data_IF_458549769443
#
_entry.id   IF_458549769443
#
_cell.length_a   1.000
_cell.length_b   1.000
_cell.length_c   1.000
_cell.angle_alpha   90.00
_cell.angle_beta   90.00
_cell.angle_gamma   90.00
#
_symmetry.space_group_name_H-M   'P 1'
#
loop_
_entity.id
_entity.type
_entity.pdbx_description
1 polymer ?
#
# COMPACT_ATOMS: atom_id res chain seq x y z
N UNK A 1 40.31 61.85 41.00
CA UNK A 1 40.03 60.77 40.77
C UNK A 1 39.76 60.16 39.19
N UNK A 2 40.44 59.10 38.99
CA UNK A 2 41.29 58.72 37.80
C UNK A 2 40.41 57.74 37.30
N UNK A 3 40.03 57.80 35.65
CA UNK A 3 39.81 56.59 35.04
C UNK A 3 39.51 55.32 35.16
N UNK A 4 38.42 55.28 34.12
CA UNK A 4 38.32 53.96 33.27
C UNK A 4 38.93 52.43 33.67
N UNK A 5 38.03 50.92 33.50
CA UNK A 5 38.28 50.25 32.85
C UNK A 5 36.93 49.30 32.26
N UNK A 6 36.65 49.44 31.25
CA UNK A 6 35.13 48.64 30.84
C UNK A 6 36.03 47.04 30.55
N UNK A 7 34.79 46.08 31.34
CA UNK A 7 34.95 44.80 30.75
C UNK A 7 34.53 44.76 29.76
N UNK A 8 35.50 43.99 28.66
CA UNK A 8 35.35 43.59 27.76
C UNK A 8 33.97 42.73 27.34
N UNK A 9 33.09 42.00 26.98
CA UNK A 9 32.17 41.39 26.65
C UNK A 9 33.03 40.31 25.44
N UNK A 10 33.84 39.44 25.40
CA UNK A 10 34.32 38.20 24.61
C UNK A 10 33.12 37.84 23.61
N UNK A 11 32.53 37.96 22.92
CA UNK A 11 31.77 37.24 21.99
C UNK A 11 32.82 36.33 21.06
N UNK A 12 32.90 35.30 21.44
CA UNK A 12 33.24 34.38 20.86
C UNK A 12 32.55 34.10 19.48
N UNK A 13 33.23 34.70 18.13
CA UNK A 13 32.80 33.98 17.14
C UNK A 13 32.24 32.25 16.45
N UNK A 14 31.08 31.66 16.45
CA UNK A 14 30.59 30.83 15.93
C UNK A 14 32.04 29.95 15.12
N UNK A 15 31.74 28.60 15.08
CA UNK A 15 33.08 27.88 14.19
C UNK A 15 32.60 27.89 12.94
N UNK A 16 33.24 28.09 12.06
CA UNK A 16 33.18 27.93 10.68
C UNK A 16 32.71 26.62 10.15
N UNK A 17 32.12 26.55 9.58
CA UNK A 17 31.15 25.31 9.00
C UNK A 17 32.20 24.31 7.61
N UNK A 18 32.53 23.13 8.15
CA UNK A 18 33.72 22.84 7.13
C UNK A 18 33.20 22.93 5.83
N UNK A 19 34.03 23.17 4.97
CA UNK A 19 34.39 23.00 3.45
C UNK A 19 33.32 22.11 2.87
N UNK A 20 32.83 22.22 1.90
CA UNK A 20 32.35 20.50 1.32
C UNK A 20 33.18 20.48 0.88
N UNK A 21 33.68 18.84 0.75
CA UNK A 21 34.67 17.97 0.25
C UNK A 21 34.61 18.04 -1.00
N UNK A 22 35.29 18.35 -1.77
CA UNK A 22 35.86 18.46 -3.34
C UNK A 22 35.43 16.74 -3.32
N UNK A 23 34.83 15.93 -4.48
CA UNK A 23 34.60 15.02 -4.43
C UNK A 23 35.92 14.69 -5.86
N UNK A 24 36.62 13.59 -5.96
CA UNK A 24 37.86 13.12 -6.33
C UNK A 24 37.10 12.90 -8.18
N UNK A 25 37.64 13.70 -9.10
CA UNK A 25 37.33 13.54 -10.71
C UNK A 25 37.49 11.95 -10.84
N UNK A 26 38.20 10.92 -10.41
CA UNK A 26 37.66 9.29 -10.50
C UNK A 26 36.60 8.78 -9.66
N UNK A 27 35.97 9.22 -8.81
CA UNK A 27 35.23 8.51 -8.01
C UNK A 27 33.67 8.38 -9.30
N UNK A 28 33.58 6.99 -9.10
CA UNK A 28 32.38 5.94 -9.72
C UNK A 28 30.74 7.06 -9.69
N UNK A 29 30.46 7.07 -10.72
CA UNK A 29 29.63 8.28 -11.09
C UNK A 29 28.05 8.22 -10.21
N UNK A 30 27.40 7.15 -9.19
CA UNK A 30 27.32 7.07 -8.11
C UNK A 30 27.61 7.45 -6.43
N UNK A 31 28.89 8.30 -6.56
CA UNK A 31 29.35 9.12 -5.44
C UNK A 31 28.77 10.14 -5.39
N UNK A 32 27.99 10.83 -4.13
CA UNK A 32 27.21 11.36 -3.58
C UNK A 32 25.78 11.41 -4.29
N UNK A 33 25.26 10.41 -5.19
CA UNK A 33 23.99 10.17 -5.38
C UNK A 33 23.07 9.87 -4.75
N UNK A 34 23.14 9.40 -3.82
CA UNK A 34 22.85 8.94 -2.01
C UNK A 34 22.20 10.16 -1.32
N UNK A 35 23.37 11.18 -1.17
CA UNK A 35 22.78 11.95 -0.38
C UNK A 35 22.49 13.37 -1.33
N UNK A 36 22.34 13.59 -2.34
CA UNK A 36 21.63 14.38 -3.22
C UNK A 36 19.93 13.94 -3.30
N UNK A 37 20.14 12.41 -3.28
CA UNK A 37 18.90 11.93 -3.64
C UNK A 37 18.17 12.44 -1.80
N UNK A 38 18.90 12.44 -0.56
CA UNK A 38 18.19 12.32 0.48
C UNK A 38 18.08 13.89 0.73
N UNK A 39 18.51 14.99 -0.08
CA UNK A 39 18.38 16.02 -0.14
C UNK A 39 17.43 16.62 -0.76
N UNK A 40 17.11 15.98 -1.88
CA UNK A 40 15.63 15.89 -2.87
C UNK A 40 14.76 15.87 -1.99
N UNK A 41 14.97 14.23 -1.05
CA UNK A 41 13.01 14.01 -0.86
C UNK A 41 13.15 14.96 0.75
N UNK A 42 14.23 15.60 1.27
CA UNK A 42 14.08 16.46 2.04
C UNK A 42 13.51 18.03 1.99
N UNK A 43 14.10 18.16 0.83
CA UNK A 43 13.51 19.92 0.45
C UNK A 43 12.05 20.05 -0.27
N UNK A 44 11.64 18.73 -1.03
CA UNK A 44 10.79 18.84 -1.81
C UNK A 44 9.77 17.58 -1.71
N UNK A 45 10.21 16.71 -0.56
CA UNK A 45 9.14 15.67 -0.58
C UNK A 45 9.37 14.43 -1.25
N UNK A 46 8.05 13.20 -1.41
CA UNK A 46 8.14 11.96 -2.02
C UNK A 46 7.46 12.45 -3.41
N UNK A 47 6.58 14.06 -3.87
CA UNK A 47 6.24 14.05 -4.94
C UNK A 47 7.39 14.46 -6.15
N UNK A 48 8.42 14.73 -5.57
CA UNK A 48 9.63 15.19 -6.17
C UNK A 48 10.27 14.54 -7.09
N UNK A 49 10.43 13.05 -6.81
CA UNK A 49 10.78 11.36 -6.82
C UNK A 49 9.93 10.77 -8.00
N UNK A 50 10.72 10.50 -9.06
CA UNK A 50 9.90 9.54 -10.06
C UNK A 50 9.88 8.05 -9.12
N UNK A 51 8.89 7.09 -9.30
CA UNK A 51 8.67 5.58 -8.40
C UNK A 51 10.74 5.08 -8.31
N UNK A 52 11.96 4.69 -9.21
CA UNK A 52 12.29 3.89 -8.98
C UNK A 52 13.76 5.04 -8.17
N UNK A 53 13.91 6.53 -8.15
CA UNK A 53 14.70 7.16 -7.30
C UNK A 53 13.53 6.92 -5.81
N UNK A 54 12.51 6.82 -5.14
CA UNK A 54 11.75 6.21 -4.43
C UNK A 54 12.58 5.00 -3.68
N UNK A 55 12.66 4.18 -4.79
CA UNK A 55 12.87 3.01 -4.44
C UNK A 55 14.84 3.07 -4.21
N UNK A 56 15.56 3.38 -4.79
CA UNK A 56 16.69 3.59 -4.53
C UNK A 56 16.62 4.05 -2.71
N UNK A 57 16.04 5.32 -2.42
CA UNK A 57 15.80 5.79 -1.53
C UNK A 57 15.85 4.41 -0.02
N UNK A 58 14.60 3.52 -0.32
CA UNK A 58 14.77 2.43 0.21
C UNK A 58 15.78 1.59 0.21
N UNK A 59 16.59 1.11 -0.87
CA UNK A 59 17.36 -0.20 -1.32
C UNK A 59 18.79 0.52 -0.73
N UNK A 60 18.96 1.66 -0.36
CA UNK A 60 20.26 2.34 0.41
C UNK A 60 20.50 1.92 1.72
N UNK A 61 19.24 1.37 2.25
CA UNK A 61 18.99 0.97 3.85
C UNK A 61 19.87 -0.86 4.11
N UNK A 62 19.13 -1.16 2.76
CA UNK A 62 19.23 -2.85 2.94
C UNK A 62 20.86 -3.31 2.03
N UNK A 63 21.28 -2.22 1.11
CA UNK A 63 22.39 -2.50 0.63
C UNK A 63 23.22 -1.29 0.31
N UNK A 64 24.55 -1.32 1.68
CA UNK A 64 25.18 -0.35 1.91
C UNK A 64 26.53 -0.35 0.68
N UNK A 65 26.55 0.85 0.37
CA UNK A 65 28.41 1.15 -0.47
C UNK A 65 28.14 0.18 -1.52
N UNK A 66 26.79 0.23 -2.43
CA UNK A 66 26.64 0.04 -4.18
C UNK A 66 25.61 0.73 -5.02
N UNK A 67 25.79 0.78 -5.98
CA UNK A 67 24.87 1.42 -7.13
C UNK A 67 24.11 0.57 -7.07
N UNK A 68 22.45 1.19 -6.55
CA UNK A 68 21.32 0.31 -6.52
C UNK A 68 20.27 1.35 -7.65
N UNK A 69 21.24 1.66 -8.48
CA UNK A 69 19.80 2.22 -9.57
C UNK A 69 19.93 1.50 -10.67
N UNK A 70 20.57 0.95 -11.33
CA UNK A 70 20.35 -0.22 -11.71
C UNK A 70 19.15 -1.54 -11.19
N UNK A 71 19.36 -1.47 -10.64
CA UNK A 71 18.56 -2.58 -9.47
C UNK A 71 17.12 -1.89 -9.09
N UNK A 72 16.94 -0.83 -9.11
CA UNK A 72 15.76 -0.10 -9.14
C UNK A 72 15.16 -0.06 -10.34
N UNK A 73 15.88 -0.04 -10.97
CA UNK A 73 15.90 0.50 -12.87
C UNK A 73 14.62 -1.13 -13.44
N UNK A 74 15.35 -2.22 -13.02
CA UNK A 74 15.14 -3.44 -13.31
C UNK A 74 14.01 -4.15 -12.33
N UNK A 75 13.87 -3.67 -10.91
CA UNK A 75 12.55 -4.22 -10.69
C UNK A 75 11.42 -2.74 -10.86
N UNK A 76 11.51 -2.18 -10.86
CA UNK A 76 10.40 -1.37 -11.54
C UNK A 76 10.05 -1.70 -13.07
N UNK A 77 10.91 -1.95 -14.06
CA UNK A 77 10.79 -2.59 -15.72
C UNK A 77 10.73 -4.11 -15.30
N UNK A 78 10.42 -5.12 -14.11
CA UNK A 78 9.59 -5.94 -13.94
C UNK A 78 8.20 -5.68 -13.74
N UNK A 79 8.19 -5.08 -13.00
CA UNK A 79 6.66 -5.19 -12.22
C UNK A 79 5.62 -3.82 -11.99
N UNK A 80 6.24 -2.93 -12.37
CA UNK A 80 5.83 -1.77 -13.13
C UNK A 80 5.90 -0.57 -12.37
N UNK A 81 5.57 -0.54 -11.58
CA UNK A 81 5.34 0.94 -10.61
C UNK A 81 6.22 0.82 -9.37
N UNK A 82 6.17 1.57 -8.01
CA UNK A 82 6.72 1.50 -7.03
C UNK A 82 5.99 0.72 -6.19
N UNK A 83 4.61 1.01 -6.16
CA UNK A 83 3.36 0.02 -5.46
C UNK A 83 3.58 -1.24 -6.02
N UNK A 84 3.51 -1.90 -7.01
CA UNK A 84 4.20 -2.95 -7.88
C UNK A 84 4.64 -4.02 -7.02
N UNK A 85 6.51 -2.84 -7.43
CA UNK A 85 7.41 -3.68 -6.68
C UNK A 85 6.86 -3.97 -4.97
N UNK A 86 6.18 -3.07 -4.46
CA UNK A 86 5.84 -2.93 -2.57
C UNK A 86 4.90 -4.54 -2.56
N UNK A 87 4.45 -4.65 -3.66
CA UNK A 87 2.41 -5.87 -4.05
C UNK A 87 3.42 -7.14 -4.28
N UNK A 88 4.44 -6.66 -5.04
CA UNK A 88 5.05 -8.60 -5.57
C UNK A 88 5.39 -9.22 -4.73
N UNK A 89 4.93 -11.10 -4.37
CA UNK A 89 5.76 -11.79 -3.66
C UNK A 89 7.26 -11.51 -3.46
N UNK A 90 7.38 -12.26 -2.33
CA UNK A 90 9.09 -11.89 -1.86
C UNK A 90 9.60 -13.07 -2.71
N UNK A 91 9.03 -14.31 -3.53
CA UNK A 91 9.91 -15.19 -4.29
C UNK A 91 9.81 -14.73 -5.47
N UNK A 92 9.20 -14.00 -5.77
CA UNK A 92 9.38 -13.27 -7.53
C UNK A 92 10.62 -12.07 -6.98
N UNK A 93 10.20 -11.53 -6.36
CA UNK A 93 11.41 -10.25 -5.88
C UNK A 93 12.73 -11.12 -6.24
N UNK A 94 13.01 -11.91 -5.23
CA UNK A 94 14.17 -13.11 -5.20
C UNK A 94 14.76 -13.62 -6.49
N UNK A 95 13.58 -13.62 -7.86
CA UNK A 95 14.33 -13.66 -8.63
C UNK A 95 15.20 -12.55 -9.71
N UNK A 96 14.95 -11.47 -9.20
CA UNK A 96 15.40 -10.00 -10.22
C UNK A 96 17.01 -10.16 -9.14
N UNK A 97 18.00 -10.39 -10.31
CA UNK A 97 19.60 -10.30 -10.15
C UNK A 97 20.02 -9.23 -8.91
N UNK A 98 20.31 -9.06 -7.89
CA UNK A 98 20.72 -8.41 -6.66
C UNK A 98 19.33 -8.16 -5.68
N UNK A 99 18.68 -8.96 -5.63
CA UNK A 99 17.36 -8.86 -4.85
C UNK A 99 17.70 -10.20 -3.63
N UNK A 100 18.38 -10.25 -2.90
CA UNK A 100 18.03 -10.79 -1.85
C UNK A 100 17.02 -11.14 -0.69
N UNK A 101 17.27 -11.76 0.14
CA UNK A 101 16.35 -12.16 1.11
C UNK A 101 15.84 -11.19 1.86
N UNK A 102 17.20 -10.48 2.07
CA UNK A 102 17.38 -9.11 3.09
C UNK A 102 16.25 -7.98 2.14
N UNK A 103 16.34 -7.73 1.07
CA UNK A 103 15.66 -6.72 0.34
C UNK A 103 14.45 -6.51 0.27
N UNK A 104 13.97 -8.36 0.05
CA UNK A 104 12.50 -9.01 -0.51
C UNK A 104 11.83 -8.63 1.15
N UNK A 105 12.84 -9.10 2.32
CA UNK A 105 12.23 -8.87 3.56
C UNK A 105 11.91 -6.99 3.74
N UNK A 106 12.82 -6.52 3.74
CA UNK A 106 12.72 -4.54 4.01
C UNK A 106 11.81 -4.12 3.55
N UNK A 107 11.58 -4.84 2.00
CA UNK A 107 10.28 -4.44 1.01
C UNK A 107 8.91 -4.69 1.43
N UNK A 108 8.94 -6.20 2.08
CA UNK A 108 7.30 -6.69 2.69
C UNK A 108 7.00 -6.01 3.81
N UNK A 109 8.17 -5.74 4.54
CA UNK A 109 8.04 -4.58 5.71
C UNK A 109 7.30 -3.54 5.82
N UNK A 110 7.54 -3.00 4.90
CA UNK A 110 7.21 -1.31 3.78
C UNK A 110 5.74 -1.36 3.57
N UNK A 111 5.71 -2.45 2.35
CA UNK A 111 4.36 -3.16 2.32
C UNK A 111 3.44 -3.53 3.33
N UNK A 112 3.73 -3.98 4.73
CA UNK A 112 2.92 -4.62 5.72
C UNK A 112 2.18 -2.79 6.66
N UNK A 113 3.88 -2.29 6.95
CA UNK A 113 3.38 -0.92 7.24
C UNK A 113 2.29 -0.08 6.63
N UNK A 114 2.26 0.00 4.96
CA UNK A 114 1.56 1.00 4.92
C UNK A 114 -0.05 0.03 4.52
N UNK A 115 0.21 -1.34 4.29
CA UNK A 115 -1.62 -2.25 4.67
C UNK A 115 -2.09 -1.83 5.94
N UNK A 116 -1.15 -2.07 7.25
CA UNK A 116 -1.52 -1.56 8.44
C UNK A 116 -2.00 0.11 8.63
N UNK A 117 -1.61 0.78 7.94
CA UNK A 117 -1.85 2.26 8.13
C UNK A 117 -3.53 2.13 7.29
N UNK A 118 -3.29 2.04 6.50
CA UNK A 118 -4.70 1.96 5.43
C UNK A 118 -5.74 1.08 6.49
N UNK A 119 -5.18 -0.67 7.35
CA UNK A 119 -6.75 -1.10 7.77
C UNK A 119 -6.87 -0.05 8.51
N UNK A 120 -6.37 0.80 9.53
CA UNK A 120 -6.22 1.56 10.82
C UNK A 120 -6.86 2.90 10.70
N UNK A 121 -7.24 3.42 9.15
CA UNK A 121 -8.00 4.36 8.56
C UNK A 121 -9.28 3.91 8.45
N UNK A 122 -9.76 2.47 8.69
CA UNK A 122 -11.02 2.36 8.39
C UNK A 122 -11.52 1.23 9.47
N UNK A 123 -11.03 1.11 10.36
CA UNK A 123 -11.22 0.16 11.81
C UNK A 123 -11.60 0.75 12.82
N UNK A 124 -12.12 2.57 12.43
CA UNK A 124 -12.60 3.41 13.12
C UNK A 124 -13.43 4.68 12.65
N UNK A 125 -13.98 4.32 11.49
CA UNK A 125 -14.20 5.20 10.94
C UNK A 125 -16.00 4.28 10.21
N UNK A 126 -17.38 5.06 9.99
CA UNK A 126 -17.99 4.82 9.24
C UNK A 126 -18.03 4.74 8.12
N UNK A 127 -18.29 3.69 6.79
CA UNK A 127 -17.68 3.46 6.34
C UNK A 127 -18.59 4.58 4.78
N UNK A 128 -19.77 4.46 4.96
CA UNK A 128 -20.79 5.28 4.21
C UNK A 128 -20.35 6.98 4.72
N UNK A 129 -19.51 7.43 5.61
CA UNK A 129 -18.79 8.86 5.91
C UNK A 129 -17.60 9.17 4.76
N UNK A 130 -17.09 7.29 4.48
CA UNK A 130 -15.48 7.43 3.50
C UNK A 130 -15.44 6.78 2.99
N UNK A 131 -16.89 6.62 1.63
CA UNK A 131 -16.74 5.34 0.66
C UNK A 131 -15.35 5.67 0.09
N UNK A 132 -14.47 6.60 -0.14
CA UNK A 132 -13.41 6.96 -1.24
C UNK A 132 -11.93 6.48 -0.03
N UNK A 133 -12.64 6.51 1.23
CA UNK A 133 -10.80 5.62 2.17
C UNK A 133 -11.95 4.01 2.50
N UNK A 134 -12.87 3.46 2.23
CA UNK A 134 -12.66 2.03 2.18
C UNK A 134 -11.78 1.82 0.65
N UNK A 135 -11.94 2.37 -0.71
CA UNK A 135 -11.98 1.67 -1.69
C UNK A 135 -10.20 1.88 -1.97
N UNK A 136 -10.13 3.17 -1.12
CA UNK A 136 -8.49 3.40 -0.87
C UNK A 136 -7.83 2.25 -0.36
N UNK A 137 -8.59 1.88 0.86
CA UNK A 137 -8.08 0.73 1.73
C UNK A 137 -8.22 -0.73 0.68
N UNK A 138 -9.14 -0.65 0.03
CA UNK A 138 -9.27 -2.15 -0.73
C UNK A 138 -8.16 -2.01 -1.56
N UNK A 139 -8.13 -0.91 -2.81
CA UNK A 139 -6.96 -0.91 -3.82
C UNK A 139 -5.60 -1.11 -2.83
N UNK A 140 -5.24 -0.37 -1.81
CA UNK A 140 -3.76 -1.04 -1.29
C UNK A 140 -3.68 -2.41 -0.04
N UNK A 141 -5.27 -2.71 -0.24
CA UNK A 141 -5.11 -4.05 0.22
C UNK A 141 -4.90 -5.12 -0.57
N UNK A 142 -5.21 -4.83 -1.49
CA UNK A 142 -5.61 -6.06 -2.61
C UNK A 142 -5.17 -5.48 -4.40
N UNK A 143 -4.92 -4.60 -4.47
CA UNK A 143 -4.87 -4.24 -5.78
C UNK A 143 -3.92 -4.93 -6.87
N UNK A 144 -2.36 -5.06 -6.38
CA UNK A 144 -1.39 -5.49 -6.09
C UNK A 144 -1.23 -7.26 -6.24
N UNK A 145 -2.26 -8.25 -5.46
CA UNK A 145 -1.85 -9.24 -5.03
C UNK A 145 -1.72 -10.57 -6.10
N UNK A 146 -0.93 -10.98 -6.71
CA UNK A 146 -1.02 -11.63 -7.73
C UNK A 146 -2.42 -13.12 -7.58
N UNK A 147 -2.96 -13.55 -6.50
CA UNK A 147 -4.00 -14.09 -6.53
C UNK A 147 -4.88 -13.15 -6.26
N UNK A 148 -6.05 -13.81 -7.02
CA UNK A 148 -7.28 -13.49 -6.46
C UNK A 148 -8.03 -13.85 -4.80
N UNK A 149 -7.97 -12.37 -4.09
CA UNK A 149 -8.62 -12.67 -2.46
C UNK A 149 -10.31 -11.92 -2.62
N UNK A 150 -10.90 -13.24 -1.92
CA UNK A 150 -12.48 -12.30 -1.54
C UNK A 150 -12.30 -12.10 -0.49
N UNK A 151 -12.50 -10.73 -0.09
CA UNK A 151 -12.68 -10.31 1.47
C UNK A 151 -13.90 -9.82 1.74
N UNK A 152 -14.41 -9.90 2.73
CA UNK A 152 -15.38 -9.08 3.21
C UNK A 152 -15.41 -8.26 4.55
N UNK A 153 -16.00 -6.65 4.26
CA UNK A 153 -16.07 -6.01 5.55
C UNK A 153 -16.96 -6.36 5.96
N UNK A 154 -17.16 -6.40 7.27
CA UNK A 154 -18.80 -7.52 8.11
C UNK A 154 -18.74 -5.34 8.88
N UNK A 155 -19.88 -5.45 8.94
CA UNK A 155 -20.35 -4.10 9.58
C UNK A 155 -21.44 -3.74 10.37
N UNK A 156 -21.30 -3.05 11.31
CA UNK A 156 -22.20 -2.52 12.45
C UNK A 156 -23.63 -1.84 11.78
N UNK A 157 -24.82 -1.74 12.88
CA UNK A 157 -25.68 -0.73 12.47
C UNK A 157 -25.67 0.48 11.94
N UNK A 158 -24.66 1.16 12.52
CA UNK A 158 -23.75 2.48 12.49
C UNK A 158 -23.02 2.35 11.15
N UNK A 159 -22.71 1.59 10.63
CA UNK A 159 -21.65 0.92 9.22
C UNK A 159 -20.60 1.13 9.84
N UNK A 160 -20.35 1.35 10.98
CA UNK A 160 -18.61 0.75 11.57
C UNK A 160 -17.77 -0.68 10.74
N UNK A 161 -16.71 -0.24 10.47
CA UNK A 161 -16.45 -1.96 10.27
C UNK A 161 -15.97 -2.94 11.60
N UNK A 162 -16.41 -3.51 11.97
CA UNK A 162 -16.46 -4.96 12.93
C UNK A 162 -15.63 -5.89 12.17
N UNK A 163 -15.44 -6.51 11.38
CA UNK A 163 -14.40 -7.34 10.99
C UNK A 163 -13.74 -6.85 9.59
N UNK A 164 -12.85 -7.53 8.96
CA UNK A 164 -12.60 -7.40 7.88
C UNK A 164 -11.08 -9.30 7.61
N UNK A 165 -12.32 -9.52 6.91
CA UNK A 165 -11.63 -11.32 6.80
C UNK A 165 -11.27 -11.29 4.93
N UNK A 166 -10.41 -12.18 5.11
CA UNK A 166 -10.30 -12.65 3.53
C UNK A 166 -10.74 -14.07 3.85
N UNK A 167 -12.06 -14.18 3.37
CA UNK A 167 -13.23 -15.31 3.59
C UNK A 167 -11.80 -16.48 2.49
N UNK A 168 -11.72 -15.67 1.08
CA UNK A 168 -10.56 -16.86 0.00
C UNK A 168 -9.55 -16.31 -0.14
N UNK A 169 -8.83 -16.87 -0.48
CA UNK A 169 -7.25 -16.81 -1.58
C UNK A 169 -7.07 -18.10 -2.38
N UNK A 170 -7.32 -17.69 -3.50
CA UNK A 170 -7.36 -18.76 -4.93
C UNK A 170 -5.88 -18.98 -5.39
N UNK A 171 -6.18 -20.32 -6.13
CA UNK A 171 -4.96 -20.10 -7.71
C UNK A 171 -6.03 -20.67 -8.42
N UNK A 172 -5.16 -20.80 -9.90
CA UNK A 172 -5.64 -20.47 -11.09
C UNK A 172 -6.93 -21.14 -11.30
N UNK A 173 -7.61 -22.17 -10.09
CA UNK A 173 -8.63 -22.86 -10.09
C UNK A 173 -9.73 -22.14 -9.10
N UNK A 174 -10.52 -21.72 -9.44
CA UNK A 174 -11.28 -21.03 -8.37
C UNK A 174 -12.04 -22.07 -7.27
N UNK A 175 -11.75 -21.81 -6.14
CA UNK A 175 -12.66 -22.23 -5.17
C UNK A 175 -14.00 -21.07 -4.86
N UNK A 176 -15.46 -21.93 -4.75
CA UNK A 176 -16.19 -20.82 -5.26
C UNK A 176 -16.26 -20.40 -3.33
N UNK A 177 -16.46 -18.74 -3.86
CA UNK A 177 -17.15 -18.36 -2.02
C UNK A 177 -18.65 -19.11 -2.09
N UNK A 178 -19.00 -19.70 -0.93
CA UNK A 178 -20.24 -20.37 -0.40
C UNK A 178 -20.90 -19.05 0.29
N UNK A 179 -22.12 -18.34 -0.38
CA UNK A 179 -23.22 -17.60 0.19
C UNK A 179 -23.49 -17.93 1.80
N UNK A 180 -23.71 -19.40 2.03
CA UNK A 180 -23.82 -19.91 3.54
C UNK A 180 -22.82 -19.76 4.42
N UNK A 181 -21.64 -19.69 4.16
CA UNK A 181 -20.38 -19.45 4.82
C UNK A 181 -20.48 -17.76 5.12
N UNK A 182 -20.69 -17.04 4.16
CA UNK A 182 -20.55 -15.59 4.30
C UNK A 182 -21.70 -15.36 5.36
N UNK A 183 -22.53 -15.46 5.17
CA UNK A 183 -23.87 -15.55 5.87
C UNK A 183 -23.89 -15.71 7.65
N UNK A 184 -22.97 -17.36 7.19
CA UNK A 184 -22.87 -17.52 8.66
C UNK A 184 -22.19 -16.95 9.65
N UNK A 185 -21.01 -16.52 8.75
CA UNK A 185 -20.12 -15.88 9.85
C UNK A 185 -20.52 -14.17 10.33
N UNK A 186 -21.22 -13.76 8.67
CA UNK A 186 -22.09 -12.28 9.26
C UNK A 186 -22.95 -12.31 10.36
N UNK A 187 -23.72 -13.90 10.84
CA UNK A 187 -24.27 -13.76 12.17
C UNK A 187 -23.39 -13.80 13.36
N UNK A 188 -22.18 -14.56 13.19
CA UNK A 188 -21.51 -14.69 14.03
C UNK A 188 -21.21 -13.39 14.64
N UNK A 189 -20.97 -12.60 13.79
CA UNK A 189 -20.30 -11.41 14.06
C UNK A 189 -21.39 -10.36 14.46
N UNK A 190 -22.66 -11.00 14.49
CA UNK A 190 -23.61 -9.74 14.30
C UNK A 190 -23.97 -8.52 13.79
N UNK A 191 -23.36 -8.68 12.45
CA UNK A 191 -23.28 -8.12 11.51
C UNK A 191 -24.40 -7.40 10.76
N UNK A 192 -24.95 -6.47 10.77
CA UNK A 192 -26.10 -6.13 10.29
C UNK A 192 -25.88 -5.64 8.53
N UNK A 193 -24.81 -5.52 8.39
CA UNK A 193 -24.31 -5.44 6.45
C UNK A 193 -23.32 -5.72 6.51
N UNK A 194 -22.88 -5.98 4.75
CA UNK A 194 -21.57 -6.73 4.58
C UNK A 194 -21.18 -6.15 3.21
N UNK A 195 -19.68 -5.67 2.61
CA UNK A 195 -19.46 -4.99 1.73
C UNK A 195 -18.29 -5.76 1.49
N UNK A 196 -18.56 -6.66 -0.16
CA UNK A 196 -18.03 -7.89 -1.16
C UNK A 196 -16.69 -6.94 -1.19
N UNK A 197 -15.92 -7.70 -1.64
CA UNK A 197 -14.54 -6.87 -2.27
C UNK A 197 -13.96 -8.24 -2.65
N UNK A 198 -13.86 -8.09 -4.00
CA UNK A 198 -12.34 -9.16 -4.79
C UNK A 198 -11.71 -8.50 -5.87
N UNK A 199 -10.07 -8.83 -6.12
CA UNK A 199 -9.07 -8.10 -6.68
C UNK A 199 -9.42 -8.94 -7.91
N UNK A 200 -9.08 -8.71 -9.09
CA UNK A 200 -8.49 -9.75 -10.35
C UNK A 200 -7.36 -8.99 -10.84
N UNK A 201 -6.54 -10.07 -10.92
CA UNK A 201 -5.14 -9.81 -10.88
C UNK A 201 -4.67 -9.38 -11.96
N UNK A 202 -5.51 -9.54 -13.10
CA UNK A 202 -5.80 -9.49 -14.77
C UNK A 202 -5.52 -7.84 -15.00
N UNK A 203 -6.02 -7.13 -13.30
CA UNK A 203 -6.31 -5.52 -13.55
C UNK A 203 -7.39 -4.92 -14.23
N UNK A 204 -8.19 -5.48 -14.50
CA UNK A 204 -9.41 -5.38 -15.86
C UNK A 204 -10.34 -5.69 -14.75
N UNK A 205 -11.36 -4.96 -13.96
CA UNK A 205 -12.14 -4.88 -12.79
C UNK A 205 -13.38 -5.11 -13.42
N UNK A 206 -14.09 -5.31 -14.59
CA UNK A 206 -15.14 -5.64 -14.90
C UNK A 206 -16.19 -6.82 -14.34
N UNK A 207 -16.82 -7.37 -14.08
CA UNK A 207 -17.55 -7.89 -13.20
C UNK A 207 -17.88 -9.18 -14.47
N UNK A 208 -17.25 -10.46 -14.04
CA UNK A 208 -17.93 -11.79 -14.73
C UNK A 208 -19.01 -11.86 -14.63
N UNK A 209 -20.06 -12.86 -15.23
CA UNK A 209 -21.04 -13.67 -15.40
C UNK A 209 -21.22 -13.92 -14.09
N UNK A 210 -20.17 -14.97 -13.57
CA UNK A 210 -20.25 -15.60 -11.94
C UNK A 210 -20.34 -14.65 -10.93
N UNK A 211 -19.46 -13.57 -11.08
CA UNK A 211 -19.51 -12.31 -10.08
C UNK A 211 -21.04 -11.91 -9.80
N UNK A 212 -21.73 -11.81 -10.66
CA UNK A 212 -23.32 -11.34 -11.23
C UNK A 212 -24.10 -11.99 -10.39
N UNK A 213 -23.88 -13.60 -10.78
CA UNK A 213 -24.94 -14.46 -10.45
C UNK A 213 -24.42 -14.82 -8.66
N UNK A 214 -23.46 -14.70 -8.44
CA UNK A 214 -22.83 -14.95 -7.20
C UNK A 214 -23.52 -13.78 -6.15
N UNK A 215 -23.26 -12.57 -6.68
CA UNK A 215 -23.55 -11.27 -5.70
C UNK A 215 -25.15 -11.59 -5.75
N UNK A 216 -25.40 -11.76 -6.52
CA UNK A 216 -27.27 -11.83 -6.80
C UNK A 216 -27.55 -12.88 -5.35
N UNK A 217 -27.54 -14.17 -5.29
CA UNK A 217 -27.43 -15.35 -4.64
C UNK A 217 -27.22 -14.98 -2.94
N UNK A 218 -26.13 -13.80 -2.99
CA UNK A 218 -26.01 -13.06 -1.55
C UNK A 218 -27.06 -12.34 -1.32
N UNK A 219 -27.68 -11.26 -2.24
CA UNK A 219 -27.97 -10.56 -1.85
C UNK A 219 -29.86 -11.20 -1.67
N UNK A 220 -30.13 -12.15 -2.10
CA UNK A 220 -31.24 -13.14 -2.03
C UNK A 220 -31.18 -13.56 -0.91
N UNK A 221 -30.27 -14.10 -0.25
CA UNK A 221 -30.21 -15.14 0.75
C UNK A 221 -30.21 -13.93 2.11
N UNK A 222 -29.20 -12.77 1.47
CA UNK A 222 -28.57 -11.64 3.27
C UNK A 222 -30.38 -10.84 3.31
N UNK A 223 -30.87 -10.91 2.38
CA UNK A 223 -31.71 -9.97 3.01
C UNK A 223 -33.54 -10.85 3.94
N UNK A 224 -33.87 -11.98 3.81
CA UNK A 224 -34.17 -12.49 5.13
C UNK A 224 -33.86 -12.32 6.92
N UNK A 225 -32.36 -12.49 6.27
CA UNK A 225 -31.76 -12.47 7.61
C UNK A 225 -31.68 -11.01 8.01
N UNK A 226 -32.12 -9.99 7.37
CA UNK A 226 -31.79 -8.97 7.68
C UNK A 226 -30.48 -8.16 7.47
N UNK A 227 -29.86 -8.38 6.84
CA UNK A 227 -28.12 -8.52 6.84
C UNK A 227 -28.40 -7.51 5.25
N UNK A 228 -27.91 -6.57 5.12
CA UNK A 228 -27.63 -5.70 3.99
C UNK A 228 -26.53 -6.05 3.16
N UNK A 229 -26.54 -6.10 1.86
CA UNK A 229 -25.19 -6.27 1.09
C UNK A 229 -25.09 -4.73 0.64
N UNK A 230 -24.22 -3.93 1.14
CA UNK A 230 -23.89 -2.67 0.82
C UNK A 230 -23.73 -2.26 -0.17
N UNK A 231 -22.55 -3.19 -0.57
CA UNK A 231 -22.02 -3.28 -2.15
C UNK A 231 -21.34 -4.59 -2.44
N UNK A 232 -20.58 -4.87 -3.85
CA UNK A 232 -19.61 -5.38 -4.29
C UNK A 232 -18.68 -4.43 -5.18
N UNK A 233 -17.24 -4.76 -4.85
CA UNK A 233 -16.33 -3.99 -5.24
C UNK A 233 -15.00 -5.09 -5.88
N UNK A 234 -15.25 -4.85 -6.94
CA UNK A 234 -14.25 -5.19 -7.61
C UNK A 234 -12.88 -4.08 -8.01
N UNK A 235 -11.69 -5.06 -7.46
CA UNK A 235 -10.47 -3.94 -7.21
C UNK A 235 -9.94 -4.53 -8.44
N UNK A 236 -8.98 -3.34 -9.51
CA UNK A 236 -8.17 -3.54 -10.36
C UNK A 236 -6.98 -3.06 -10.06
N UNK A 237 -5.89 -2.38 -11.08
CA UNK A 237 -4.31 -2.39 -10.85
C UNK A 237 -5.05 -0.94 -11.07
N UNK A 238 -5.34 -0.43 -12.25
CA UNK A 238 -5.63 0.89 -12.37
C UNK A 238 -7.31 1.47 -11.94
N UNK A 239 -8.05 0.63 -11.43
CA UNK A 239 -9.46 1.34 -10.75
C UNK A 239 -10.03 0.17 -10.33
N UNK A 240 -11.73 0.67 -10.39
CA UNK A 240 -12.37 -0.34 -9.57
C UNK A 240 -13.38 -0.54 -10.10
N UNK A 241 -14.66 -1.63 -9.92
CA UNK A 241 -16.11 -1.40 -10.21
C UNK A 241 -16.56 -1.53 -9.26
N UNK A 242 -18.21 -0.99 -8.73
CA UNK A 242 -19.32 -0.94 -8.01
C UNK A 242 -20.13 -1.51 -8.77
N UNK A 243 -20.40 -2.61 -7.92
CA UNK A 243 -22.35 -3.07 -8.36
C UNK A 243 -23.66 -2.35 -8.76
N UNK A 244 -23.37 -1.56 -6.97
CA UNK A 244 -23.98 -0.78 -6.86
C UNK A 244 -23.99 0.70 -7.80
N UNK A 245 -22.85 0.79 -7.98
CA UNK A 245 -22.35 1.91 -9.22
C UNK A 245 -22.88 1.66 -10.39
N UNK A 246 -23.39 0.36 -10.89
CA UNK A 246 -23.49 -0.16 -12.31
C UNK A 246 -24.58 -0.69 -12.20
N UNK A 247 -25.74 -0.74 -11.21
CA UNK A 247 -26.93 -0.87 -10.90
C UNK A 247 -27.07 -2.36 -10.84
N UNK A 248 -26.26 -3.05 -9.95
CA UNK A 248 -26.25 -4.54 -10.59
C UNK A 248 -27.38 -4.93 -9.18
N UNK A 249 -27.14 -4.23 -8.33
CA UNK A 249 -27.86 -4.67 -6.69
C UNK A 249 -28.48 -3.24 -6.39
#
# INVERSE_FOLDING_TARGET
MTTGAGQGSGRSAPPALPAASAVPADAPHYHGHRDRLRSRFQEAGADALPDYELLELLLFRSIPQRDVKPLAKALIARFGSFAEVLGAPASRLTEVKGVGEGVALDLKIVEAALRRMAKGAVAKRTVLSSWSAVLDYCRTAMAFAEREQFRILFLDKKNAVIADEVQQTGTVDHTPVYPREVMRRALELSASAVILVHNHPSGDPTPSGADVKMTRDLVDIAKPLGIAIHDHVIVGRDGHASFRGLGLI
#
